data_IF_322992358589
#
_entry.id   IF_322992358589
#
_cell.length_a   1.000
_cell.length_b   1.000
_cell.length_c   1.000
_cell.angle_alpha   90.00
_cell.angle_beta   90.00
_cell.angle_gamma   90.00
#
_symmetry.space_group_name_H-M   'P 1'
#
loop_
_entity.id
_entity.type
_entity.pdbx_description
1 polymer ?
#
# COMPACT_ATOMS: atom_id res chain seq x y z
N UNK A 1 3.13 -25.18 3.70
CA UNK A 1 1.95 -24.48 2.28
C UNK A 1 1.12 -23.25 3.04
N UNK A 2 0.64 -23.40 4.13
CA UNK A 2 -0.66 -21.98 4.66
C UNK A 2 0.25 -21.09 4.77
N UNK A 3 1.67 -21.39 5.36
CA UNK A 3 2.49 -20.38 5.64
C UNK A 3 2.84 -19.00 4.42
N UNK A 4 3.15 -19.70 3.37
CA UNK A 4 3.30 -19.09 1.87
C UNK A 4 2.36 -18.40 1.61
N UNK A 5 0.91 -18.80 1.88
CA UNK A 5 -0.33 -18.04 1.50
C UNK A 5 -0.40 -16.58 2.53
N UNK A 6 -0.43 -16.87 3.50
CA UNK A 6 -0.37 -16.26 4.69
C UNK A 6 0.70 -14.77 4.44
N UNK A 7 1.83 -15.32 4.57
CA UNK A 7 2.70 -14.42 4.28
C UNK A 7 2.20 -13.76 2.76
N UNK A 8 1.83 -14.36 1.61
CA UNK A 8 1.78 -13.54 0.66
C UNK A 8 0.04 -12.51 0.63
N UNK A 9 -0.26 -12.96 1.44
CA UNK A 9 -1.48 -11.62 1.48
C UNK A 9 -1.13 -10.66 2.26
N UNK A 10 -0.45 -10.83 3.31
CA UNK A 10 0.02 -9.62 4.42
C UNK A 10 0.61 -8.90 3.33
N UNK A 11 1.96 -9.12 2.24
CA UNK A 11 2.65 -8.59 1.80
C UNK A 11 1.83 -7.56 0.50
N UNK A 12 0.54 -8.52 0.10
CA UNK A 12 0.03 -7.70 -0.94
C UNK A 12 -1.01 -6.59 0.06
N UNK A 13 -1.55 -7.04 1.03
CA UNK A 13 -2.60 -5.69 1.76
C UNK A 13 -1.11 -4.73 2.02
N UNK A 14 0.11 -5.20 2.57
CA UNK A 14 0.77 -3.97 2.36
C UNK A 14 1.44 -2.85 1.05
N UNK A 15 1.48 -3.76 0.37
CA UNK A 15 1.43 -2.85 -1.01
C UNK A 15 0.44 -2.26 -1.05
N UNK A 16 -1.05 -2.43 -1.03
CA UNK A 16 -2.22 -2.00 -1.53
C UNK A 16 -2.39 -0.93 -0.36
N UNK A 17 -2.03 -0.94 0.78
CA UNK A 17 -1.88 0.23 1.45
C UNK A 17 -0.90 1.24 1.43
N UNK A 18 0.12 0.93 0.85
CA UNK A 18 1.32 2.05 0.80
C UNK A 18 1.15 2.29 -0.73
N UNK A 19 0.67 1.56 -1.64
CA UNK A 19 -0.21 2.79 -2.97
C UNK A 19 -1.47 3.62 -2.74
N UNK A 20 -2.23 3.44 -1.64
CA UNK A 20 -3.31 4.27 -1.67
C UNK A 20 -2.58 5.24 -0.71
N UNK A 21 -1.37 4.89 0.07
CA UNK A 21 -0.82 6.69 0.85
C UNK A 21 -0.38 7.18 -0.09
N UNK A 22 0.47 6.77 -1.08
CA UNK A 22 1.55 7.23 -1.40
C UNK A 22 0.28 7.71 -2.64
N UNK A 23 -0.70 7.40 -3.37
CA UNK A 23 -1.58 8.48 -3.66
C UNK A 23 -1.96 9.43 -3.50
N UNK A 24 -2.40 9.00 -2.07
CA UNK A 24 -3.23 10.21 -0.94
C UNK A 24 -2.02 11.45 -0.35
N UNK A 25 -0.69 10.96 -0.68
CA UNK A 25 0.13 12.20 -0.24
C UNK A 25 0.92 12.85 -1.64
N UNK A 26 0.69 12.72 -2.55
CA UNK A 26 1.26 12.94 -4.28
C UNK A 26 0.05 14.43 -3.97
N UNK A 27 -1.34 13.90 -3.67
CA UNK A 27 -2.17 14.86 -3.98
C UNK A 27 -2.19 15.61 -2.84
N UNK A 28 -1.78 15.38 -1.88
CA UNK A 28 -2.24 16.61 -0.71
C UNK A 28 -0.43 17.96 -0.99
N UNK A 29 0.34 17.02 -1.41
CA UNK A 29 1.25 18.20 -2.25
C UNK A 29 1.16 18.81 -3.16
N UNK A 30 0.33 17.88 -4.11
CA UNK A 30 0.02 19.51 -5.29
C UNK A 30 -0.97 20.34 -4.84
N UNK A 31 -2.05 19.64 -3.69
CA UNK A 31 -2.42 20.80 -3.47
C UNK A 31 -2.04 21.93 -2.59
N UNK A 32 -0.76 21.60 -1.97
CA UNK A 32 -0.14 22.70 -1.38
C UNK A 32 0.96 23.50 -2.52
N UNK A 33 1.30 22.93 -3.92
CA UNK A 33 1.78 23.83 -4.64
C UNK A 33 0.70 24.27 -5.20
#
# INVERSE_FOLDING_TARGET
MGNIDLIARIGQGLLAVAATGATVAVLQLAMLA
#
